data_IF_436795342773
#
_entry.id   IF_436795342773
#
_cell.length_a   1.000
_cell.length_b   1.000
_cell.length_c   1.000
_cell.angle_alpha   90.00
_cell.angle_beta   90.00
_cell.angle_gamma   90.00
#
_symmetry.space_group_name_H-M   'P 1'
#
loop_
_entity.id
_entity.type
_entity.pdbx_description
1 polymer ?
#
# COMPACT_ATOMS: atom_id res chain seq x y z
N UNK A 1 8.51 20.60 -10.29
CA UNK A 1 8.95 19.04 -9.36
C UNK A 1 8.04 17.96 -8.95
N UNK A 2 8.44 17.15 -9.71
CA UNK A 2 7.01 15.80 -9.52
C UNK A 2 7.55 15.28 -8.09
N UNK A 3 7.05 16.18 -7.27
CA UNK A 3 6.95 14.79 -5.72
C UNK A 3 7.13 13.24 -5.65
N UNK A 4 8.02 12.99 -5.92
CA UNK A 4 7.60 11.27 -5.83
C UNK A 4 6.78 11.20 -4.63
N UNK A 5 5.80 10.01 -5.06
CA UNK A 5 5.43 9.52 -4.03
C UNK A 5 5.91 8.44 -3.11
N UNK A 6 5.52 8.76 -1.70
CA UNK A 6 6.82 8.17 -1.18
C UNK A 6 6.37 6.24 -0.95
N UNK A 7 7.26 5.40 -0.92
CA UNK A 7 7.06 3.92 -0.44
C UNK A 7 7.34 3.58 0.70
N UNK A 8 7.28 2.09 0.82
CA UNK A 8 7.44 1.48 2.26
C UNK A 8 8.74 1.58 3.03
N UNK A 9 8.94 1.00 3.74
CA UNK A 9 10.28 0.54 4.80
C UNK A 9 11.15 -0.27 3.82
N UNK A 10 10.19 -1.70 3.78
CA UNK A 10 11.43 -2.68 2.96
C UNK A 10 10.59 -2.51 1.39
N UNK A 11 9.52 -2.24 1.43
CA UNK A 11 9.19 -2.71 -0.05
C UNK A 11 9.07 -1.11 -1.00
N UNK A 12 9.68 -1.07 -1.89
CA UNK A 12 9.43 0.23 -2.81
C UNK A 12 8.41 0.28 -3.34
N UNK A 13 7.54 1.49 -3.70
CA UNK A 13 6.10 2.01 -4.52
C UNK A 13 6.10 1.00 -6.14
N UNK A 14 5.39 0.20 -6.09
CA UNK A 14 5.27 -0.47 -7.86
C UNK A 14 4.82 0.38 -8.37
N UNK A 15 4.88 0.68 -9.89
CA UNK A 15 4.73 1.71 -10.53
C UNK A 15 3.32 1.75 -10.62
N UNK A 16 2.11 0.69 -11.14
CA UNK A 16 1.38 0.59 -10.87
C UNK A 16 0.59 0.89 -10.17
N UNK A 17 1.07 0.75 -8.78
CA UNK A 17 0.27 1.62 -7.34
C UNK A 17 0.66 2.93 -7.75
N UNK A 18 1.80 3.23 -7.89
CA UNK A 18 2.25 5.04 -7.88
C UNK A 18 1.32 5.49 -8.64
N UNK A 19 1.17 4.73 -10.41
CA UNK A 19 0.04 5.12 -10.90
C UNK A 19 -1.41 5.34 -10.58
N UNK A 20 -2.22 4.77 -9.69
CA UNK A 20 -3.44 4.23 -9.30
C UNK A 20 -3.11 5.99 -7.96
N UNK A 21 -2.34 5.51 -7.41
CA UNK A 21 -2.46 6.70 -6.49
C UNK A 21 -2.44 8.26 -6.82
N UNK A 22 -1.68 8.29 -7.78
CA UNK A 22 -1.26 8.98 -8.63
C UNK A 22 -2.59 9.87 -9.61
N UNK A 23 -3.79 8.96 -9.80
CA UNK A 23 -4.86 9.10 -10.47
C UNK A 23 -6.15 9.53 -9.40
N UNK A 24 -5.92 9.60 -7.98
CA UNK A 24 -6.88 9.72 -7.30
C UNK A 24 -5.99 10.03 -6.11
N UNK A 25 -6.52 11.81 -5.92
CA UNK A 25 -5.88 12.72 -5.03
C UNK A 25 -6.34 12.22 -3.62
N UNK A 26 -7.38 11.84 -3.06
CA UNK A 26 -8.09 11.52 -1.95
C UNK A 26 -6.96 10.26 -1.42
N UNK A 27 -7.01 9.51 -2.02
CA UNK A 27 -5.64 8.10 -1.67
C UNK A 27 -4.81 8.86 -1.47
N UNK A 28 -3.87 9.53 -2.62
CA UNK A 28 -2.86 9.87 -2.31
C UNK A 28 -2.98 11.00 -1.33
N UNK A 29 -3.53 11.44 -0.99
CA UNK A 29 -3.34 12.13 0.73
C UNK A 29 -3.38 11.23 1.57
N UNK A 30 -4.66 10.58 1.87
CA UNK A 30 -4.47 9.54 2.92
C UNK A 30 -3.16 8.56 2.69
N UNK A 31 -2.41 8.17 1.45
CA UNK A 31 -1.36 7.69 1.64
C UNK A 31 0.53 8.15 1.82
N UNK A 32 0.24 9.96 2.19
CA UNK A 32 1.38 10.66 2.43
C UNK A 32 0.69 10.52 4.08
N UNK A 33 -0.18 10.63 4.58
CA UNK A 33 -0.37 11.02 6.06
C UNK A 33 -0.31 9.65 6.77
N UNK A 34 -0.68 8.42 6.14
CA UNK A 34 -0.08 7.29 6.62
C UNK A 34 1.45 6.64 7.12
N UNK A 35 1.99 6.09 8.08
CA UNK A 35 2.77 5.68 8.34
C UNK A 35 3.79 4.71 7.09
N UNK A 36 4.88 4.73 7.07
CA UNK A 36 6.35 4.35 6.59
C UNK A 36 5.67 2.78 6.68
N UNK A 37 5.26 2.47 7.57
CA UNK A 37 5.42 0.96 8.43
C UNK A 37 3.66 0.23 7.30
N UNK A 38 2.49 1.39 7.30
CA UNK A 38 0.86 1.30 7.00
C UNK A 38 1.82 1.04 4.97
N UNK A 39 2.18 2.00 4.73
CA UNK A 39 2.70 1.86 2.87
C UNK A 39 2.88 0.76 2.51
N UNK A 40 4.20 0.45 3.41
CA UNK A 40 4.82 -1.53 3.21
C UNK A 40 3.58 -2.52 3.54
N UNK A 41 2.97 -2.18 4.32
CA UNK A 41 1.58 -3.09 4.37
C UNK A 41 0.83 -3.44 3.31
N UNK A 42 0.66 -2.49 2.38
CA UNK A 42 0.24 -2.09 1.17
C UNK A 42 0.78 -2.51 0.36
N UNK A 43 1.92 -2.05 0.02
CA UNK A 43 3.02 -3.11 -1.28
C UNK A 43 3.28 -3.93 -0.90
N UNK A 44 3.49 -4.36 0.11
CA UNK A 44 3.62 -5.85 0.12
C UNK A 44 2.24 -7.11 -0.11
N UNK A 45 1.28 -6.39 -0.28
CA UNK A 45 0.03 -7.28 -0.41
C UNK A 45 -0.19 -6.96 -1.90
N UNK A 46 0.15 -6.11 -2.62
CA UNK A 46 -0.20 -5.79 -3.77
C UNK A 46 0.33 -6.43 -4.32
N UNK A 47 2.27 -6.39 -3.98
CA UNK A 47 3.15 -7.32 -4.68
C UNK A 47 3.32 -8.77 -4.37
N UNK A 48 2.28 -9.54 -3.21
CA UNK A 48 2.25 -11.00 -3.36
C UNK A 48 0.95 -11.65 -4.39
N UNK A 49 0.70 -10.39 -4.83
CA UNK A 49 -0.74 -11.15 -6.33
C UNK A 49 0.56 -11.43 -7.36
N UNK A 50 0.34 -12.50 -7.12
CA UNK A 50 0.73 -13.30 -8.62
C UNK A 50 -0.31 -13.63 -9.78
N UNK A 51 -1.24 -13.22 -9.69
CA UNK A 51 -1.94 -13.44 -10.88
C UNK A 51 -2.13 -11.50 -11.18
N UNK A 52 -2.00 -11.16 -12.11
CA UNK A 52 -2.69 -10.19 -13.03
C UNK A 52 -3.69 -9.24 -12.16
N UNK A 53 -5.01 -10.41 -12.35
CA UNK A 53 -6.19 -10.00 -12.51
C UNK A 53 -6.56 -10.03 -10.34
N UNK A 54 -5.56 -10.40 -10.02
CA UNK A 54 -5.58 -9.97 -8.61
C UNK A 54 -4.61 -9.00 -8.21
N UNK A 55 -3.61 -9.00 -8.60
CA UNK A 55 -2.84 -7.46 -8.21
C UNK A 55 -3.76 -6.26 -8.55
N UNK A 56 -4.17 -6.04 -9.59
CA UNK A 56 -5.48 -4.82 -10.26
C UNK A 56 -6.57 -5.27 -9.46
N UNK A 57 -7.10 -6.15 -8.45
CA UNK A 57 -8.12 -5.93 -7.50
C UNK A 57 -7.71 -5.45 -6.39
N UNK A 58 -6.29 -6.02 -6.16
CA UNK A 58 -5.67 -5.21 -5.20
C UNK A 58 -5.35 -3.49 -4.60
N UNK A 59 -5.09 -3.22 -5.69
CA UNK A 59 -4.51 -1.95 -6.29
C UNK A 59 -6.03 -0.98 -6.10
N UNK A 60 -7.34 -1.50 -6.63
CA UNK A 60 -8.35 -0.38 -6.56
C UNK A 60 -8.52 -0.50 -5.37
N UNK A 61 -8.43 -1.87 -4.54
CA UNK A 61 -8.96 -2.07 -3.12
C UNK A 61 -8.39 -0.95 -1.94
N UNK A 62 -6.89 -0.63 -2.52
CA UNK A 62 -5.79 -0.15 -1.90
C UNK A 62 -6.60 1.55 -1.49
N UNK A 63 -6.97 1.40 -2.90
CA UNK A 63 -7.37 3.07 -3.03
C UNK A 63 -8.90 3.15 -2.20
N UNK A 64 -9.75 1.97 -2.44
CA UNK A 64 -11.06 2.27 -1.80
C UNK A 64 -10.78 2.24 0.02
N UNK A 65 -9.77 1.37 0.36
CA UNK A 65 -9.04 1.26 1.93
C UNK A 65 -8.78 2.52 2.92
N UNK A 66 -8.16 3.01 1.59
CA UNK A 66 -7.32 4.51 2.41
C UNK A 66 -8.45 5.85 2.07
N UNK A 67 -9.39 6.27 1.16
CA UNK A 67 -10.46 6.60 1.33
C UNK A 67 -11.64 5.86 2.28
N UNK A 68 -11.67 5.26 2.84
CA UNK A 68 -12.20 4.98 4.01
C UNK A 68 -11.53 4.92 5.55
N UNK A 69 -10.21 5.51 5.04
CA UNK A 69 -9.13 5.93 6.02
C UNK A 69 -8.66 4.84 7.03
N UNK A 70 -8.55 3.77 6.07
CA UNK A 70 -7.79 2.21 6.92
C UNK A 70 -6.50 2.73 6.60
N UNK A 71 -5.53 2.09 7.57
CA UNK A 71 -4.65 2.25 7.37
C UNK A 71 -3.02 0.77 7.54
N UNK A 72 -4.36 -0.38 6.79
CA UNK A 72 -3.50 -1.40 6.53
C UNK A 72 -4.56 -1.72 5.67
N UNK A 73 -4.44 -2.99 4.83
CA UNK A 73 -4.83 -3.76 4.07
C UNK A 73 -6.18 -4.84 4.55
N UNK A 74 -7.22 -4.49 4.53
CA UNK A 74 -7.90 -5.57 5.29
C UNK A 74 -8.16 -7.32 5.20
N UNK A 75 -7.92 -8.26 5.93
CA UNK A 75 -7.88 -9.39 5.57
C UNK A 75 -6.52 -9.51 4.96
N UNK A 76 -5.18 -8.74 5.51
CA UNK A 76 -3.86 -9.29 5.35
C UNK A 76 -3.06 -9.27 6.67
N UNK A 77 -3.00 -10.69 6.68
CA UNK A 77 -1.85 -11.49 8.05
C UNK A 77 -0.94 -10.26 8.56
N UNK A 78 -0.24 -9.95 7.57
CA UNK A 78 1.43 -8.99 7.64
C UNK A 78 2.40 -9.28 6.48
N UNK A 79 2.98 -8.16 6.32
CA UNK A 79 4.31 -8.09 5.97
C UNK A 79 4.84 -9.53 6.40
N UNK A 80 5.33 -10.42 5.61
CA UNK A 80 6.20 -11.80 5.70
C UNK A 80 8.07 -10.85 5.70
N UNK A 81 8.02 -10.10 4.82
CA UNK A 81 9.38 -9.58 5.49
C UNK A 81 9.57 -8.86 6.71
N UNK A 82 8.46 -8.35 7.31
CA UNK A 82 8.63 -7.81 8.84
C UNK A 82 9.00 -8.96 9.46
N UNK A 83 9.92 -8.45 10.35
CA UNK A 83 10.38 -9.26 11.49
C UNK A 83 9.56 -8.72 12.88
N UNK A 84 8.49 -9.76 13.25
CA UNK A 84 7.84 -9.31 14.68
C UNK A 84 9.03 -9.20 15.86
N UNK A 85 8.91 -7.92 16.21
CA UNK A 85 9.78 -7.71 17.07
C UNK A 85 8.71 -6.83 18.73
N UNK A 86 7.36 -7.04 18.26
CA UNK A 86 6.57 -7.23 19.52
C UNK A 86 6.40 -8.23 20.41
N UNK A 87 6.48 -8.07 21.68
CA UNK A 87 6.55 -8.73 22.61
C UNK A 87 4.82 -9.02 22.74
N UNK A 88 4.28 -10.09 23.20
CA UNK A 88 3.14 -10.84 22.50
C UNK A 88 2.20 -10.16 23.87
#
# INVERSE_FOLDING_TARGET
>A
MTTGIAGGVVHELPADLHAALAANPTALAAWQDITPLARNEFICWVEDAKQQKTRERRIRRTQEELEEGKRRPCCWPGCIHRERTGTA
#
